data_IF_490700283921
#
_entry.id   IF_490700283921
#
_cell.length_a   1.000
_cell.length_b   1.000
_cell.length_c   1.000
_cell.angle_alpha   90.00
_cell.angle_beta   90.00
_cell.angle_gamma   90.00
#
_symmetry.space_group_name_H-M   'P 1'
#
loop_
_entity.id
_entity.type
_entity.pdbx_description
1 polymer ?
#
# COMPACT_ATOMS: atom_id res chain seq x y z
N UNK A 1 16.81 -4.88 -7.56
CA UNK A 1 15.85 -4.80 -7.44
C UNK A 1 16.32 -6.00 -6.03
N UNK A 2 16.57 -7.18 -6.17
CA UNK A 2 17.09 -7.67 -5.39
C UNK A 2 17.81 -7.54 -3.67
N UNK A 3 18.04 -6.13 -3.87
CA UNK A 3 18.95 -6.19 -2.69
C UNK A 3 17.49 -4.82 -1.77
N UNK A 4 16.33 -4.57 -2.53
CA UNK A 4 15.47 -3.46 -1.76
C UNK A 4 14.26 -5.21 -1.58
N UNK A 5 14.39 -5.88 -2.10
CA UNK A 5 13.37 -7.13 -1.69
C UNK A 5 13.53 -7.45 -0.14
N UNK A 6 14.82 -7.38 0.34
CA UNK A 6 15.63 -7.89 1.26
C UNK A 6 15.87 -6.51 2.59
N UNK A 7 15.62 -5.55 2.29
CA UNK A 7 15.78 -3.99 2.80
C UNK A 7 14.33 -3.61 3.29
N UNK A 8 14.17 -3.77 4.47
CA UNK A 8 12.87 -3.14 4.85
C UNK A 8 12.75 -1.88 4.49
N UNK A 9 14.26 -0.84 5.27
CA UNK A 9 13.96 0.62 5.49
C UNK A 9 13.68 1.28 4.36
N UNK A 10 14.61 0.51 2.82
CA UNK A 10 14.42 1.16 1.58
C UNK A 10 13.03 0.87 1.22
N UNK A 11 12.00 -0.03 1.52
CA UNK A 11 10.89 -0.59 0.82
C UNK A 11 10.23 1.28 1.81
N UNK A 12 10.17 1.19 3.05
CA UNK A 12 9.61 2.38 3.42
C UNK A 12 9.91 3.25 2.77
N UNK A 13 11.04 3.63 2.67
CA UNK A 13 11.35 5.05 1.87
C UNK A 13 10.89 5.08 0.75
N UNK A 14 10.71 4.07 -0.21
CA UNK A 14 10.20 3.91 -1.24
C UNK A 14 8.59 4.50 -1.27
N UNK A 15 8.28 3.90 -0.38
CA UNK A 15 6.78 4.16 0.20
C UNK A 15 6.46 4.93 0.21
N UNK A 16 7.31 5.83 1.68
CA UNK A 16 7.29 7.03 1.68
C UNK A 16 7.20 8.62 0.39
N UNK A 17 8.20 8.33 0.18
CA UNK A 17 8.52 8.75 -1.50
C UNK A 17 7.16 8.65 -2.49
N UNK A 18 6.53 7.55 -2.86
CA UNK A 18 5.06 7.54 -3.25
C UNK A 18 3.95 8.12 -3.03
N UNK A 19 3.73 7.75 -1.72
CA UNK A 19 2.26 8.09 -0.89
C UNK A 19 2.65 9.86 -0.17
N UNK A 20 4.09 10.18 -0.18
CA UNK A 20 4.08 11.34 0.65
C UNK A 20 5.29 12.45 -0.15
N UNK A 21 5.51 12.83 -1.45
CA UNK A 21 6.36 13.01 -2.32
C UNK A 21 6.97 14.57 -1.74
N UNK A 22 6.17 15.17 -0.76
CA UNK A 22 6.88 16.36 -0.22
C UNK A 22 7.26 16.07 1.45
N UNK A 23 6.55 15.24 1.82
CA UNK A 23 7.17 14.83 3.31
C UNK A 23 8.21 14.36 3.48
N UNK A 24 9.32 14.77 4.47
CA UNK A 24 10.94 14.14 4.86
C UNK A 24 10.33 12.80 5.43
N UNK A 25 11.69 11.93 5.52
CA UNK A 25 12.04 10.64 6.10
C UNK A 25 11.57 9.95 7.77
N UNK A 26 10.73 11.19 8.39
CA UNK A 26 10.84 11.18 9.35
C UNK A 26 9.61 9.48 10.03
N UNK A 27 10.17 9.01 10.77
CA UNK A 27 9.63 7.93 11.30
C UNK A 27 7.82 7.72 11.01
N UNK A 28 7.08 8.90 11.43
CA UNK A 28 5.99 9.19 11.14
C UNK A 28 5.55 9.43 10.24
N UNK A 29 5.94 9.65 9.26
CA UNK A 29 5.75 9.63 7.40
C UNK A 29 5.52 8.27 7.26
N UNK A 30 7.01 7.59 7.38
CA UNK A 30 7.16 6.17 7.22
C UNK A 30 5.57 5.48 7.42
N UNK A 31 5.28 5.36 8.39
CA UNK A 31 4.40 4.98 9.08
C UNK A 31 3.16 5.28 8.42
N UNK A 32 3.19 6.49 8.44
CA UNK A 32 1.77 7.06 7.59
C UNK A 32 1.70 6.23 6.35
N UNK A 33 2.82 5.93 5.47
CA UNK A 33 2.78 5.79 3.89
C UNK A 33 2.64 3.89 3.95
N UNK A 34 3.18 3.60 4.99
CA UNK A 34 2.45 2.65 5.25
C UNK A 34 1.09 1.94 5.99
N UNK A 35 0.46 2.65 6.15
CA UNK A 35 -0.71 2.40 7.19
C UNK A 35 -2.00 2.60 5.09
N UNK A 36 -1.24 3.81 4.45
CA UNK A 36 -2.21 4.26 3.46
C UNK A 36 -1.85 2.56 2.45
N UNK A 37 -0.72 2.17 2.51
CA UNK A 37 -0.81 1.27 1.62
C UNK A 37 -1.19 0.31 1.89
N UNK A 38 -1.62 -0.67 3.30
CA UNK A 38 -2.05 -1.32 3.99
C UNK A 38 -3.33 -1.03 3.61
N UNK A 39 -3.99 0.07 3.78
CA UNK A 39 -5.63 0.14 3.55
C UNK A 39 -5.94 0.33 1.84
N UNK A 40 -5.00 0.54 1.06
CA UNK A 40 -5.10 0.47 -0.22
C UNK A 40 -5.54 -0.82 -1.05
N UNK A 41 -4.69 -1.60 -0.10
CA UNK A 41 -5.14 -3.02 -0.50
C UNK A 41 -6.31 -4.00 0.58
N UNK A 42 -6.28 -3.55 0.87
CA UNK A 42 -7.14 -4.06 2.19
C UNK A 42 -8.83 -3.56 1.29
N UNK A 43 -9.03 -2.48 1.07
CA UNK A 43 -10.11 -1.86 0.04
C UNK A 43 -10.24 -2.49 -1.42
N UNK A 44 -8.75 -2.55 -1.81
CA UNK A 44 -8.92 -3.39 -3.04
C UNK A 44 -9.31 -4.97 -3.21
N UNK A 45 -8.99 -5.68 -2.06
CA UNK A 45 -9.67 -7.28 -2.06
C UNK A 45 -10.59 -7.05 -1.92
N UNK A 46 -11.81 -6.12 -0.74
CA UNK A 46 -12.38 -6.20 -1.17
C UNK A 46 -13.28 -5.52 -1.82
N UNK A 47 -13.15 -4.72 -2.62
CA UNK A 47 -13.82 -3.98 -4.34
C UNK A 47 -13.52 -5.49 -4.81
N UNK A 48 -12.30 -6.48 -5.26
CA UNK A 48 -12.26 -7.55 -6.23
C UNK A 48 -13.40 -8.71 -5.37
N UNK A 49 -13.27 -8.59 -4.38
CA UNK A 49 -14.45 -10.08 -3.89
C UNK A 49 -15.48 -9.33 -4.04
N UNK A 50 -16.25 -8.30 -4.09
CA UNK A 50 -17.42 -7.88 -4.21
C UNK A 50 -17.97 -7.95 -5.85
N UNK A 51 -16.97 -7.53 -6.95
CA UNK A 51 -16.44 -7.48 -8.40
C UNK A 51 -17.82 -9.37 -8.43
N UNK A 52 -16.50 -9.81 -7.73
CA UNK A 52 -16.74 -11.42 -8.03
C UNK A 52 -18.20 -11.51 -7.62
N UNK A 53 -18.78 -11.41 -6.50
CA UNK A 53 -19.88 -11.91 -6.17
C UNK A 53 -21.04 -11.49 -7.10
N UNK A 54 -20.70 -10.09 -7.41
CA UNK A 54 -21.85 -9.56 -8.74
C UNK A 54 -21.49 -10.27 -10.09
N UNK A 55 -20.50 -10.22 -9.99
CA UNK A 55 -20.56 -11.10 -11.47
C UNK A 55 -21.21 -12.87 -11.54
N UNK A 56 -21.02 -13.43 -10.30
CA UNK A 56 -21.83 -14.35 -10.08
C UNK A 56 -23.18 -14.56 -9.67
N UNK A 57 -23.76 -13.71 -9.01
CA UNK A 57 -25.08 -13.56 -8.60
C UNK A 57 -25.76 -12.29 -9.69
N UNK A 58 -25.11 -11.77 -9.60
CA UNK A 58 -25.94 -10.57 -11.24
C UNK A 58 -26.31 -9.66 -10.32
N UNK A 59 -26.44 -9.12 -9.23
CA UNK A 59 -26.75 -7.74 -8.59
C UNK A 59 -25.98 -7.05 -7.40
#
# INVERSE_FOLDING_TARGET
MRAIENNGLEQYLTLRRYYLPGENDAPENLARAAWLDNRYWENFRIAVANGIALAIKGE
#
